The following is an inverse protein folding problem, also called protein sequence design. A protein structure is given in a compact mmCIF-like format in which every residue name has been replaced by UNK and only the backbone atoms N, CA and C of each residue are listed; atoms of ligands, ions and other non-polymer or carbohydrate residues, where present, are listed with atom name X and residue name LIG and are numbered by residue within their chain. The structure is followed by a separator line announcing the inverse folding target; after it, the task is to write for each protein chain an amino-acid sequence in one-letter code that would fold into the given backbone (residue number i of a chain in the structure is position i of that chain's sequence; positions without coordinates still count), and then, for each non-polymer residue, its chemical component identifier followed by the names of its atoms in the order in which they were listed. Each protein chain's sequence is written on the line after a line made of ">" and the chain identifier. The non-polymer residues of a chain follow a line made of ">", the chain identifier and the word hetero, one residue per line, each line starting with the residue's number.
data_IF_799396684436
#
_entry.id   IF_799396684436
#
_cell.length_a   1.000
_cell.length_b   1.000
_cell.length_c   1.000
_cell.angle_alpha   90.00
_cell.angle_beta   90.00
_cell.angle_gamma   90.00
#
_symmetry.space_group_name_H-M   'P 1'
#
loop_
_entity.id
_entity.type
_entity.pdbx_description
1 polymer ?
#
# COMPACT_ATOMS: atom_id res chain seq x y z
N UNK A 1 16.58 4.06 5.32
CA UNK A 1 15.52 4.31 4.95
C UNK A 1 15.65 5.60 3.41
N UNK A 2 16.02 6.39 3.69
CA UNK A 2 16.04 7.20 2.91
C UNK A 2 17.14 7.35 1.85
N UNK A 3 18.56 6.12 1.82
CA UNK A 3 19.12 5.47 1.14
C UNK A 3 18.33 4.75 0.41
N UNK A 4 17.64 3.89 0.57
CA UNK A 4 16.55 3.08 -0.15
C UNK A 4 15.75 3.65 -1.04
N UNK A 5 15.33 4.75 -0.40
CA UNK A 5 14.26 5.47 -1.23
C UNK A 5 14.93 6.22 -2.21
N UNK A 6 16.21 6.64 -2.42
CA UNK A 6 17.31 7.32 -3.70
C UNK A 6 17.43 5.99 -4.51
N UNK A 7 17.81 4.87 -3.87
CA UNK A 7 18.43 3.95 -5.00
C UNK A 7 17.23 3.46 -5.38
N UNK A 8 15.79 3.09 -4.87
CA UNK A 8 15.09 2.46 -5.92
C UNK A 8 14.54 3.52 -6.85
N UNK A 9 14.47 4.99 -6.76
CA UNK A 9 14.26 5.78 -7.22
C UNK A 9 15.19 5.68 -8.49
N UNK A 10 16.30 5.68 -8.56
CA UNK A 10 17.41 5.50 -9.18
C UNK A 10 17.42 4.37 -10.23
N UNK A 11 17.47 3.49 -9.58
CA UNK A 11 17.50 2.05 -10.26
C UNK A 11 15.70 1.15 -10.93
N UNK A 12 14.97 2.20 -10.34
CA UNK A 12 13.46 1.46 -10.98
C UNK A 12 12.61 2.76 -11.17
N UNK A 13 12.85 3.44 -12.05
CA UNK A 13 12.26 5.30 -12.24
C UNK A 13 10.56 5.22 -12.40
N UNK A 14 10.16 5.86 -11.89
CA UNK A 14 8.63 5.53 -11.66
C UNK A 14 8.11 4.95 -10.39
N UNK A 15 8.95 4.29 -9.60
CA UNK A 15 8.46 3.82 -8.66
C UNK A 15 8.10 4.72 -7.35
N UNK A 16 6.74 4.27 -6.52
CA UNK A 16 6.95 5.14 -5.60
C UNK A 16 7.09 4.92 -4.13
N UNK A 17 8.19 5.59 -3.66
CA UNK A 17 8.59 5.48 -1.98
C UNK A 17 7.95 6.48 -1.75
N UNK A 18 7.05 6.54 -0.62
CA UNK A 18 6.59 7.65 -0.23
C UNK A 18 6.65 7.31 1.80
N UNK A 19 7.92 8.29 2.48
CA UNK A 19 8.25 8.30 3.76
C UNK A 19 7.59 10.10 4.52
N UNK A 20 6.60 9.33 5.24
CA UNK A 20 5.77 10.33 5.98
C UNK A 20 6.55 10.14 7.53
N UNK A 21 7.11 11.49 7.66
CA UNK A 21 7.69 11.73 9.70
C UNK A 21 7.37 12.75 9.85
N UNK A 22 6.95 12.64 11.44
CA UNK A 22 6.74 13.76 12.45
C UNK A 22 7.86 13.98 12.65
N UNK A 23 7.79 15.60 12.73
CA UNK A 23 8.60 17.01 13.50
C UNK A 23 8.32 17.19 14.46
N UNK A 24 8.85 16.52 16.07
CA UNK A 24 8.24 17.05 17.02
C UNK A 24 9.14 18.79 17.54
N UNK A 25 8.32 19.48 18.56
CA UNK A 25 9.31 20.52 18.98
C UNK A 25 10.11 21.26 18.94
N UNK A 26 11.13 19.85 19.38
CA UNK A 26 12.12 19.84 19.91
C UNK A 26 12.99 19.66 18.83
N UNK A 27 12.63 19.73 17.29
CA UNK A 27 13.16 19.53 16.17
C UNK A 27 13.45 18.20 16.11
N UNK A 28 13.11 17.36 16.45
CA UNK A 28 13.61 15.65 16.20
C UNK A 28 12.56 15.79 15.01
N UNK A 29 12.90 14.24 14.33
CA UNK A 29 12.07 13.69 13.19
C UNK A 29 11.88 12.11 13.87
N UNK A 30 10.57 11.75 13.79
CA UNK A 30 10.56 10.38 13.96
C UNK A 30 10.03 9.75 12.45
N UNK A 31 10.07 8.35 12.36
CA UNK A 31 9.35 7.68 11.25
C UNK A 31 7.97 7.65 11.68
N UNK A 32 7.12 7.50 10.95
CA UNK A 32 5.54 7.68 10.93
C UNK A 32 5.18 6.34 9.76
N UNK A 33 5.71 6.49 8.66
CA UNK A 33 4.88 5.50 7.58
C UNK A 33 5.97 5.74 6.30
N UNK A 34 5.43 4.89 5.82
CA UNK A 34 6.45 4.72 4.62
C UNK A 34 5.49 3.71 3.96
N UNK A 35 5.41 3.84 2.08
CA UNK A 35 4.59 3.32 1.14
C UNK A 35 5.63 2.81 -0.15
N UNK A 36 5.97 1.34 -0.28
CA UNK A 36 6.26 1.33 -1.51
C UNK A 36 5.80 0.77 -2.55
N UNK A 37 6.09 0.87 -3.91
CA UNK A 37 5.61 0.68 -4.86
C UNK A 37 6.30 0.44 -6.04
N UNK A 38 6.89 -0.61 -6.53
CA UNK A 38 8.05 -0.54 -6.95
C UNK A 38 7.11 -0.52 -8.89
N UNK A 39 7.80 0.16 -9.25
CA UNK A 39 7.48 0.21 -10.98
C UNK A 39 7.18 -1.10 -11.41
N UNK A 40 7.96 -1.73 -11.61
CA UNK A 40 7.99 -3.05 -12.19
C UNK A 40 7.04 -3.87 -12.25
N UNK A 41 6.36 -3.97 -10.97
CA UNK A 41 5.47 -4.70 -10.11
C UNK A 41 4.34 -4.17 -10.09
N UNK A 42 4.14 -3.26 -10.54
CA UNK A 42 2.97 -2.20 -10.93
C UNK A 42 2.73 -2.21 -12.27
N UNK A 43 3.52 -2.40 -13.21
CA UNK A 43 3.24 -2.63 -14.59
C UNK A 43 3.09 -4.15 -14.91
N UNK A 44 3.65 -4.86 -14.52
CA UNK A 44 3.06 -6.19 -14.33
C UNK A 44 1.65 -6.60 -13.72
N UNK A 45 1.45 -5.95 -12.68
CA UNK A 45 0.01 -6.25 -12.40
C UNK A 45 -0.85 -5.40 -13.30
N UNK A 46 -0.71 -4.66 -14.14
CA UNK A 46 -1.54 -3.62 -14.69
C UNK A 46 -2.07 -4.94 -16.15
N UNK A 47 -0.46 -5.41 -16.55
CA UNK A 47 -0.27 -5.98 -18.00
C UNK A 47 -1.09 -6.86 -17.88
N UNK A 48 -0.57 -8.33 -16.68
CA UNK A 48 -0.76 -9.44 -16.73
C UNK A 48 -1.35 -9.69 -15.72
N UNK A 49 -2.14 -9.15 -14.32
CA UNK A 49 -2.57 -10.21 -13.51
C UNK A 49 -4.00 -9.97 -13.77
N UNK A 50 -4.92 -10.44 -12.70
CA UNK A 50 -5.94 -10.42 -12.83
C UNK A 50 -6.30 -9.00 -11.86
N UNK A 51 -7.56 -8.31 -12.55
CA UNK A 51 -7.98 -6.78 -11.42
C UNK A 51 -8.80 -7.31 -10.47
N UNK A 52 -7.78 -7.78 -9.17
CA UNK A 52 -8.15 -8.44 -7.92
C UNK A 52 -7.00 -8.03 -7.24
N UNK A 53 -6.97 -7.52 -5.95
CA UNK A 53 -6.37 -6.73 -4.83
C UNK A 53 -6.71 -7.48 -3.35
N UNK A 54 -5.92 -8.19 -3.06
CA UNK A 54 -6.29 -8.53 -1.36
C UNK A 54 -4.85 -7.69 -0.66
N UNK A 55 -5.86 -6.61 0.30
CA UNK A 55 -4.94 -5.97 1.28
C UNK A 55 -5.41 -6.93 2.73
N UNK A 56 -3.90 -6.63 2.98
CA UNK A 56 -4.31 -7.35 4.74
C UNK A 56 -2.97 -7.10 5.22
N UNK A 57 -2.68 -7.04 6.46
CA UNK A 57 -1.59 -6.52 7.54
C UNK A 57 -1.27 -7.66 8.27
N UNK A 58 -0.16 -7.91 8.90
CA UNK A 58 0.72 -8.18 9.60
C UNK A 58 1.53 -7.49 10.74
N UNK A 59 1.52 -7.89 12.12
CA UNK A 59 2.10 -7.75 12.93
C UNK A 59 3.65 -7.63 12.72
N UNK A 60 4.47 -6.94 13.08
CA UNK A 60 6.01 -6.31 12.76
C UNK A 60 6.67 -6.64 14.22
N UNK A 61 7.26 -7.72 14.48
CA UNK A 61 7.65 -8.23 15.98
C UNK A 61 9.38 -7.90 15.70
N UNK A 62 9.76 -6.65 16.32
CA UNK A 62 11.30 -6.31 16.45
C UNK A 62 11.93 -4.99 16.98
N UNK A 63 12.49 -4.74 16.29
CA UNK A 63 13.05 -3.02 16.84
C UNK A 63 11.56 -1.98 16.55
N UNK A 64 10.99 -2.28 15.75
CA UNK A 64 9.76 -1.43 15.20
C UNK A 64 8.57 -2.33 15.51
N UNK A 65 7.73 -1.90 16.03
CA UNK A 65 6.16 -2.33 16.26
C UNK A 65 5.57 -1.69 15.84
N UNK A 66 5.06 -2.32 14.59
CA UNK A 66 3.93 -1.49 13.78
C UNK A 66 3.12 -2.85 12.77
N UNK A 67 2.61 -2.20 11.88
CA UNK A 67 2.42 -3.19 10.76
C UNK A 67 2.82 -3.35 9.56
N UNK A 68 3.15 -4.15 8.93
CA UNK A 68 3.16 -4.65 7.36
C UNK A 68 1.60 -4.79 6.40
N UNK A 69 1.62 -3.89 5.95
CA UNK A 69 0.17 -4.07 5.07
C UNK A 69 0.66 -4.36 3.48
N UNK A 70 0.41 -5.42 2.71
CA UNK A 70 0.83 -5.99 1.61
C UNK A 70 -0.55 -6.23 0.31
N UNK A 71 -0.21 -5.25 -0.55
CA UNK A 71 -1.41 -5.60 -1.27
C UNK A 71 -0.73 -6.53 -2.54
N UNK A 72 -1.66 -7.39 -2.57
CA UNK A 72 -1.28 -8.39 -3.19
C UNK A 72 -2.27 -8.62 -4.83
N UNK A 73 -1.97 -9.18 -5.36
CA UNK A 73 -3.04 -9.77 -6.77
C UNK A 73 -2.66 -11.72 -7.45
N UNK A 74 -3.14 -11.82 -8.52
CA UNK A 74 -3.38 -13.12 -8.64
C UNK A 74 -2.99 -12.74 -10.07
N UNK A 75 -1.40 -13.61 -10.96
CA UNK A 75 -1.44 -13.71 -12.04
C UNK A 75 -2.25 -14.66 -12.61
N UNK A 76 -1.44 -14.55 -14.32
CA UNK A 76 -2.35 -15.48 -14.91
C UNK A 76 -2.17 -17.41 -14.85
N UNK A 77 -1.19 -17.22 -13.62
CA UNK A 77 -1.24 -18.93 -13.33
C UNK A 77 -1.22 -19.03 -11.77
N UNK A 78 -2.14 -18.01 -11.12
CA UNK A 78 -2.90 -18.12 -10.04
C UNK A 78 -2.03 -18.33 -8.89
N UNK A 79 -0.86 -17.74 -9.64
CA UNK A 79 0.26 -17.10 -8.39
C UNK A 79 0.22 -16.06 -7.73
N UNK A 80 0.37 -16.35 -6.42
CA UNK A 80 0.52 -14.47 -5.51
C UNK A 80 1.25 -13.95 -6.15
N UNK A 81 1.00 -12.36 -6.34
CA UNK A 81 1.56 -11.58 -7.00
C UNK A 81 1.58 -9.96 -6.45
N UNK A 82 2.55 -9.71 -5.24
CA UNK A 82 3.52 -8.32 -4.80
C UNK A 82 3.27 -7.29 -5.70
N UNK A 83 2.26 -6.47 -5.04
CA UNK A 83 1.80 -5.55 -5.91
C UNK A 83 2.54 -4.22 -4.87
N UNK A 84 2.60 -3.84 -4.19
CA UNK A 84 2.56 -3.10 -2.96
C UNK A 84 3.02 -3.13 -1.41
N UNK A 85 3.56 -2.49 -0.90
CA UNK A 85 3.72 -2.42 0.55
C UNK A 85 3.35 -1.35 1.24
N UNK A 86 3.25 -1.61 2.36
CA UNK A 86 2.89 -0.02 3.23
C UNK A 86 3.29 -0.88 5.18
N UNK A 87 4.32 0.16 5.52
CA UNK A 87 4.78 0.23 7.27
C UNK A 87 3.81 1.64 7.79
N UNK A 88 3.69 1.12 9.01
CA UNK A 88 2.24 2.32 9.68
C UNK A 88 2.69 1.77 11.16
N UNK A 89 2.04 2.34 12.07
CA UNK A 89 2.59 2.37 13.49
C UNK A 89 0.87 1.30 13.91
N UNK A 90 0.01 1.73 13.62
CA UNK A 90 -1.83 1.31 13.85
C UNK A 90 -2.47 0.75 12.89
N UNK A 91 -3.05 0.11 13.00
CA UNK A 91 -4.72 0.22 11.65
C UNK A 91 -5.82 0.95 12.10
N UNK A 92 -5.11 2.40 12.01
CA UNK A 92 -6.27 3.42 12.15
C UNK A 92 -6.58 3.68 10.75
N UNK A 93 -7.85 4.27 10.86
CA UNK A 93 -8.40 5.00 9.98
C UNK A 93 -7.53 6.30 8.97
N UNK A 94 -6.83 7.05 9.86
CA UNK A 94 -5.71 8.20 9.47
C UNK A 94 -4.78 7.03 7.99
N UNK A 95 -4.03 6.01 8.77
CA UNK A 95 -3.09 5.43 8.08
C UNK A 95 -4.04 4.56 6.81
N UNK A 96 -4.60 3.52 7.01
CA UNK A 96 -5.24 2.96 6.30
C UNK A 96 -5.65 4.13 4.92
N UNK A 97 -6.59 5.19 5.28
CA UNK A 97 -6.43 6.43 4.15
C UNK A 97 -5.45 6.76 3.57
N UNK A 98 -4.45 6.80 3.86
CA UNK A 98 -3.08 7.26 3.48
C UNK A 98 -2.36 6.07 2.65
N UNK A 99 -2.87 4.98 2.77
CA UNK A 99 -2.08 3.85 2.11
C UNK A 99 -2.87 3.80 0.98
N UNK A 100 -4.16 3.98 0.71
CA UNK A 100 -4.91 3.28 -0.26
C UNK A 100 -4.82 4.69 -1.03
N UNK A 101 -4.95 6.12 -0.52
CA UNK A 101 -4.11 6.90 -1.23
C UNK A 101 -3.14 7.03 -2.31
N UNK A 102 -1.72 6.30 -1.47
CA UNK A 102 -0.64 6.02 -2.41
C UNK A 102 -1.03 4.81 -3.38
N UNK A 103 -1.88 3.89 -2.86
CA UNK A 103 -1.90 2.81 -3.72
C UNK A 103 -2.52 2.91 -4.80
N UNK A 104 -3.79 3.99 -5.19
CA UNK A 104 -4.55 4.45 -5.64
C UNK A 104 -3.31 5.22 -6.83
N UNK A 105 -2.88 6.06 -6.39
CA UNK A 105 -1.42 7.12 -6.98
C UNK A 105 -0.66 6.02 -7.98
N UNK A 106 -0.62 4.94 -7.62
CA UNK A 106 0.66 3.83 -8.00
C UNK A 106 -0.43 3.18 -9.46
N UNK A 107 -1.26 2.24 -8.96
CA UNK A 107 -2.62 1.74 -9.60
C UNK A 107 -3.37 2.55 -9.83
N UNK A 108 -3.84 3.39 -10.20
CA UNK A 108 -5.23 3.97 -10.97
C UNK A 108 -6.40 3.43 -10.14
N UNK A 109 -7.73 3.41 -11.41
CA UNK A 109 -8.37 2.51 -11.09
C UNK A 109 -8.56 1.83 -12.31
N UNK A 110 -7.87 0.25 -12.27
CA UNK A 110 -8.16 -0.39 -13.72
C UNK A 110 -9.64 -0.88 -13.59
N UNK A 111 -9.88 -1.14 -14.75
CA UNK A 111 -11.42 -1.24 -14.90
C UNK A 111 -11.39 -3.12 -14.31
N UNK A 112 -12.79 -3.01 -13.35
CA UNK A 112 -13.25 -4.37 -13.02
C UNK A 112 -12.78 -3.83 -11.69
N UNK A 113 -11.53 -3.77 -11.14
CA UNK A 113 -10.77 -3.90 -10.42
C UNK A 113 -11.72 -4.43 -8.76
N UNK A 114 -11.72 -5.18 -8.33
CA UNK A 114 -12.48 -6.32 -6.74
C UNK A 114 -11.23 -5.74 -5.54
N UNK A 115 -11.34 -4.82 -4.76
CA UNK A 115 -10.46 -5.23 -3.57
C UNK A 115 -11.14 -6.02 -2.38
N UNK A 116 -9.91 -6.92 -2.07
CA UNK A 116 -10.72 -7.59 -0.71
C UNK A 116 -9.66 -7.64 0.18
N UNK A 117 -10.55 -7.42 1.53
CA UNK A 117 -9.84 -6.66 2.89
C UNK A 117 -10.67 -7.84 4.17
N UNK A 118 -9.79 -7.94 5.10
CA UNK A 118 -10.00 -7.70 6.46
C UNK A 118 -11.13 -6.87 6.80
N UNK A 119 -11.90 -7.53 7.51
CA UNK A 119 -13.34 -6.77 8.67
C UNK A 119 -12.50 -6.09 9.68
N UNK A 120 -12.05 -4.77 8.95
CA UNK A 120 -11.47 -3.99 9.41
C UNK A 120 -12.29 -2.31 10.00
N UNK A 121 -12.83 -2.31 10.79
CA UNK A 121 -14.04 -0.40 10.45
C UNK A 121 -13.02 0.48 9.94
N UNK A 122 -11.32 0.54 10.54
CA UNK A 122 -10.93 1.87 9.89
C UNK A 122 -10.25 1.06 7.75
N UNK A 123 -10.65 0.36 8.21
CA UNK A 123 -9.60 0.02 6.35
C UNK A 123 -10.97 0.14 5.30
N UNK A 124 -12.23 -0.62 5.93
CA UNK A 124 -13.01 -0.63 4.75
C UNK A 124 -13.81 1.14 5.18
N UNK A 125 -13.84 2.10 5.90
CA UNK A 125 -14.14 3.03 5.60
C UNK A 125 -13.24 4.08 4.86
N UNK A 126 -11.66 3.57 5.03
CA UNK A 126 -10.65 4.35 3.98
C UNK A 126 -11.07 4.31 2.33
N UNK A 127 -11.18 2.74 2.26
CA UNK A 127 -11.68 2.59 1.00
C UNK A 127 -12.20 3.17 0.32
N UNK A 128 -13.48 2.90 0.72
CA UNK A 128 -14.48 3.63 0.40
C UNK A 128 -14.49 4.91 0.16
N UNK A 129 -14.09 5.61 1.02
CA UNK A 129 -13.71 7.10 0.91
C UNK A 129 -12.51 7.69 -0.01
N UNK A 130 -11.54 6.75 -0.59
CA UNK A 130 -10.22 6.89 -0.90
C UNK A 130 -10.80 6.88 -2.90
N UNK A 131 -11.57 5.02 -2.64
CA UNK A 131 -12.24 4.89 -4.26
C UNK A 131 -13.55 5.63 -5.03
N UNK A 132 -14.01 5.95 -4.07
CA UNK A 132 -15.36 7.13 -3.82
C UNK A 132 -16.20 5.52 -4.75
N UNK A 133 -16.68 4.80 -4.69
CA UNK A 133 -16.88 3.92 -5.40
C UNK A 133 -16.72 3.47 -7.06
N UNK A 134 -15.51 3.59 -7.13
CA UNK A 134 -14.88 3.15 -8.87
C UNK A 134 -14.62 1.90 -8.58
N UNK A 135 -14.15 1.32 -7.45
CA UNK A 135 -14.20 -0.35 -6.98
C UNK A 135 -14.91 -0.72 -6.18
N UNK A 136 -14.88 -2.69 -6.88
CA UNK A 136 -15.62 -3.28 -5.80
C UNK A 136 -15.05 -3.60 -4.50
N UNK A 137 -15.87 -3.31 -3.58
CA UNK A 137 -14.92 -4.13 -2.36
C UNK A 137 -15.48 -4.75 -1.44
N UNK A 138 -14.96 -5.83 -0.96
CA UNK A 138 -15.28 -7.17 -0.59
C UNK A 138 -14.70 -7.06 0.99
N UNK A 139 -15.15 -7.78 1.75
CA UNK A 139 -14.47 -8.03 2.79
C UNK A 139 -14.59 -9.99 3.05
N UNK A 140 -13.42 -10.50 3.47
CA UNK A 140 -13.34 -11.89 3.33
C UNK A 140 -13.56 -12.24 4.86
#
# INVERSE_FOLDING_TARGET
>A
MWSFKAELEATCPGSIVEIDCKKLKNGQVYFRRMFVAIKACVDGFLAGCRPYLGVDSTHLTGKYNGQLAAATSIDGHNWMYPVAYGIFYKETKADWTWFWKQLKRAIGTPHGLTIHTDACKGLETAVHNVFQGDVEHRVF
#
